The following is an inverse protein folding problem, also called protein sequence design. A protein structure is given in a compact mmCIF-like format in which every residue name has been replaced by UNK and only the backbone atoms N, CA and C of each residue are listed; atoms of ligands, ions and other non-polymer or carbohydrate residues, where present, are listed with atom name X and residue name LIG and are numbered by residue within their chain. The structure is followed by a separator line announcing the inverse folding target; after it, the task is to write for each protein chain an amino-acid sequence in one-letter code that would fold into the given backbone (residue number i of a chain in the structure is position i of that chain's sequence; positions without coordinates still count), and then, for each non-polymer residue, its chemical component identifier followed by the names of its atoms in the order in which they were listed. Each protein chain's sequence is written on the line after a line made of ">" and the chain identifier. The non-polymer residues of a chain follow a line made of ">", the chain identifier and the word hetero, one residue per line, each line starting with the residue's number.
data_IF_646818113045
#
_entry.id   IF_646818113045
#
_cell.length_a   1.000
_cell.length_b   1.000
_cell.length_c   1.000
_cell.angle_alpha   90.00
_cell.angle_beta   90.00
_cell.angle_gamma   90.00
#
_symmetry.space_group_name_H-M   'P 1'
#
loop_
_entity.id
_entity.type
_entity.pdbx_description
1 polymer ?
#
# COMPACT_ATOMS: atom_id res chain seq x y z
N UNK A 1 -3.92 -20.20 -2.43
CA UNK A 1 -4.25 -18.92 -3.29
C UNK A 1 -2.58 -18.83 -4.26
N UNK A 2 -3.23 -18.32 -5.07
CA UNK A 2 -1.80 -18.24 -6.21
C UNK A 2 -0.37 -17.41 -5.53
N UNK A 3 -0.78 -16.64 -4.90
CA UNK A 3 0.93 -15.87 -3.94
C UNK A 3 1.11 -16.79 -3.55
N UNK A 4 0.60 -17.65 -2.84
CA UNK A 4 1.57 -18.46 -1.26
C UNK A 4 1.92 -19.52 -1.95
N UNK A 5 1.52 -20.38 -3.55
CA UNK A 5 2.22 -21.20 -4.43
C UNK A 5 2.99 -20.67 -5.14
N UNK A 6 3.02 -19.45 -5.38
CA UNK A 6 4.49 -18.88 -6.09
C UNK A 6 5.48 -18.43 -5.01
N UNK A 7 5.36 -17.71 -4.18
CA UNK A 7 6.01 -17.83 -2.66
C UNK A 7 6.54 -19.25 -2.40
N UNK A 8 5.97 -19.93 -2.43
CA UNK A 8 6.47 -21.13 -1.72
C UNK A 8 7.34 -21.83 -2.97
N UNK A 9 7.41 -21.94 -4.29
CA UNK A 9 8.27 -22.17 -5.16
C UNK A 9 9.69 -21.24 -5.29
N UNK A 10 9.36 -19.98 -5.54
CA UNK A 10 10.32 -19.16 -5.76
C UNK A 10 11.52 -18.64 -4.48
N UNK A 11 10.59 -18.76 -2.99
CA UNK A 11 11.44 -18.34 -1.82
C UNK A 11 12.19 -17.19 -1.91
N UNK A 12 11.08 -16.34 -2.18
CA UNK A 12 12.10 -14.73 -2.48
C UNK A 12 12.78 -14.24 -1.17
N UNK A 13 14.32 -13.66 -1.29
CA UNK A 13 14.90 -13.31 0.15
C UNK A 13 13.92 -11.18 0.16
N UNK A 14 14.19 -10.93 -1.16
CA UNK A 14 13.31 -9.93 -1.45
C UNK A 14 11.94 -9.52 -2.41
N UNK A 15 11.21 -8.94 -1.87
CA UNK A 15 10.06 -8.49 -2.34
C UNK A 15 9.48 -6.85 -2.51
N UNK A 16 9.77 -6.47 -3.80
CA UNK A 16 9.38 -5.34 -4.39
C UNK A 16 8.11 -5.33 -4.27
N UNK A 17 6.60 -4.40 -4.68
CA UNK A 17 5.39 -4.69 -4.20
C UNK A 17 5.55 -3.30 -5.00
N UNK A 18 5.63 -3.64 -6.36
CA UNK A 18 5.06 -2.59 -7.81
C UNK A 18 3.52 -2.94 -8.07
N UNK A 19 2.62 -4.40 -7.12
CA UNK A 19 1.81 -4.33 -7.68
C UNK A 19 0.86 -3.40 -7.48
N UNK A 20 -0.15 -2.80 -8.66
CA UNK A 20 -1.64 -2.18 -7.96
C UNK A 20 -2.30 -2.01 -9.09
N UNK A 21 -3.81 -1.87 -8.68
CA UNK A 21 -4.59 -1.40 -9.35
C UNK A 21 -4.42 -0.34 -10.12
N UNK A 22 -3.76 0.19 -11.71
CA UNK A 22 -4.17 1.71 -11.66
C UNK A 22 -4.91 1.86 -12.82
N UNK A 23 -5.10 3.02 -12.78
CA UNK A 23 -6.47 3.77 -13.89
C UNK A 23 -6.28 5.28 -13.74
N UNK A 24 -6.97 5.60 -15.03
CA UNK A 24 -6.92 7.28 -14.85
C UNK A 24 -8.25 7.63 -13.99
N UNK A 25 -8.25 8.81 -13.79
CA UNK A 25 -9.18 9.58 -12.93
C UNK A 25 -10.71 9.39 -13.01
N UNK A 26 -10.85 9.01 -14.16
CA UNK A 26 -12.25 8.51 -14.68
C UNK A 26 -12.83 6.95 -14.04
N UNK A 27 -11.97 6.60 -14.03
CA UNK A 27 -11.66 4.90 -14.00
C UNK A 27 -11.96 5.05 -12.20
N UNK A 28 -11.68 5.70 -11.86
CA UNK A 28 -11.05 5.58 -9.98
C UNK A 28 -12.65 6.31 -9.68
N UNK A 29 -12.75 7.31 -10.62
CA UNK A 29 -14.28 7.85 -9.69
C UNK A 29 -15.32 7.47 -10.42
N UNK A 30 -15.31 6.30 -11.50
CA UNK A 30 -16.93 5.44 -11.92
C UNK A 30 -16.95 4.22 -11.63
N UNK A 31 -15.74 4.23 -10.21
CA UNK A 31 -15.62 2.73 -9.88
C UNK A 31 -14.87 2.44 -8.39
N UNK A 32 -15.22 3.38 -7.84
CA UNK A 32 -14.05 3.55 -6.36
C UNK A 32 -14.38 2.57 -5.42
N UNK A 33 -15.04 1.94 -5.08
CA UNK A 33 -15.39 -0.21 -4.56
C UNK A 33 -14.66 -0.83 -4.82
N UNK A 34 -14.66 -0.99 -6.31
CA UNK A 34 -13.84 -1.92 -6.79
C UNK A 34 -12.60 -1.52 -6.60
N UNK A 35 -11.74 -0.37 -6.90
CA UNK A 35 -10.96 0.54 -7.18
C UNK A 35 -9.80 -0.10 -5.77
N UNK A 36 -10.97 0.63 -4.75
CA UNK A 36 -10.93 0.28 -3.05
C UNK A 36 -10.41 -1.33 -2.92
N UNK A 37 -11.35 -1.64 -2.96
CA UNK A 37 -11.58 -3.29 -2.40
C UNK A 37 -10.04 -3.94 -3.11
N UNK A 38 -9.91 -3.90 -4.73
CA UNK A 38 -8.94 -4.28 -5.19
C UNK A 38 -7.56 -4.45 -4.70
N UNK A 39 -7.42 -3.08 -4.84
CA UNK A 39 -6.31 -2.52 -4.15
C UNK A 39 -5.67 -3.38 -2.62
N UNK A 40 -6.76 -3.29 -1.47
CA UNK A 40 -6.29 -3.48 -0.14
C UNK A 40 -6.70 -5.18 -0.40
N UNK A 41 -7.24 -6.16 -1.18
CA UNK A 41 -7.25 -7.33 -1.37
C UNK A 41 -5.83 -7.97 -1.86
N UNK A 42 -5.39 -6.64 -3.06
CA UNK A 42 -3.72 -7.04 -3.13
C UNK A 42 -3.01 -6.89 -2.61
N UNK A 43 -2.75 -6.00 -1.92
CA UNK A 43 -1.89 -5.46 -0.53
C UNK A 43 -1.82 -6.70 0.39
N UNK A 44 -2.84 -6.64 0.60
CA UNK A 44 -2.45 -7.35 2.22
C UNK A 44 -2.23 -9.19 1.97
N UNK A 45 -3.39 -9.36 0.57
CA UNK A 45 -2.42 -11.22 0.04
C UNK A 45 -0.96 -11.09 0.02
N UNK A 46 -0.31 -9.93 -0.42
CA UNK A 46 0.96 -9.94 -0.61
C UNK A 46 1.83 -9.36 0.60
N UNK A 47 1.10 -8.77 1.10
CA UNK A 47 2.05 -8.53 2.63
C UNK A 47 1.81 -9.64 3.70
N UNK A 48 0.57 -10.41 3.57
CA UNK A 48 0.84 -11.33 4.39
C UNK A 48 1.30 -12.43 4.29
N UNK A 49 1.65 -12.67 3.01
CA UNK A 49 2.26 -13.96 2.51
C UNK A 49 3.56 -13.64 2.90
N UNK A 50 4.25 -12.62 2.55
CA UNK A 50 5.52 -12.20 2.77
C UNK A 50 5.67 -12.40 4.16
N UNK A 51 4.67 -11.87 5.19
CA UNK A 51 5.17 -12.36 6.67
C UNK A 51 5.16 -13.76 7.10
N UNK A 52 3.98 -14.42 6.69
CA UNK A 52 4.08 -16.13 6.03
C UNK A 52 5.12 -16.44 6.07
N UNK A 53 5.82 -16.35 4.92
CA UNK A 53 7.43 -16.77 4.93
C UNK A 53 8.75 -16.29 4.90
N UNK A 54 8.48 -15.32 5.96
CA UNK A 54 9.40 -14.59 6.20
C UNK A 54 11.06 -14.05 5.60
N UNK A 55 9.81 -13.24 5.13
CA UNK A 55 10.56 -12.31 3.63
C UNK A 55 11.44 -11.39 4.62
N UNK A 56 13.02 -11.59 4.41
CA UNK A 56 14.01 -10.65 5.10
C UNK A 56 13.62 -9.01 4.70
N UNK A 57 13.38 -8.92 3.25
CA UNK A 57 13.21 -7.50 3.04
C UNK A 57 12.18 -7.72 2.20
N UNK A 58 11.52 -6.10 2.59
CA UNK A 58 9.80 -5.60 1.80
C UNK A 58 10.10 -4.24 1.22
N UNK A 59 9.92 -3.85 0.19
CA UNK A 59 9.94 -2.61 -0.34
C UNK A 59 8.41 -2.24 -0.53
N UNK A 60 7.46 -1.62 0.12
CA UNK A 60 6.35 -1.01 -0.33
C UNK A 60 6.17 0.23 -1.18
N UNK A 61 5.76 0.37 -2.38
CA UNK A 61 5.36 1.28 -3.11
C UNK A 61 4.23 2.21 -3.08
N UNK A 62 4.27 2.96 -2.17
CA UNK A 62 3.50 4.38 -1.72
C UNK A 62 3.11 4.97 -3.22
N UNK A 63 2.86 6.23 -2.60
CA UNK A 63 2.35 7.25 -4.16
C UNK A 63 2.71 8.55 -3.84
N UNK A 64 2.23 9.58 -4.16
CA UNK A 64 2.40 10.99 -3.91
C UNK A 64 0.52 11.43 -3.30
N UNK A 65 -0.81 11.16 -3.88
CA UNK A 65 -1.25 11.05 -3.97
C UNK A 65 -2.01 10.80 -2.15
N UNK A 66 -0.87 10.27 -1.62
CA UNK A 66 -1.32 10.08 -0.24
C UNK A 66 -1.19 11.06 1.17
N UNK A 67 -0.97 12.36 0.41
CA UNK A 67 -0.47 13.66 1.08
C UNK A 67 -1.52 14.56 1.61
N UNK A 68 -2.00 15.01 2.35
CA UNK A 68 -3.44 15.85 2.29
C UNK A 68 -3.09 16.59 1.21
N UNK A 69 -4.30 17.21 0.79
CA UNK A 69 -4.72 18.36 -0.22
C UNK A 69 -4.05 19.94 0.11
N UNK A 70 -3.65 20.51 1.49
CA UNK A 70 -3.25 21.57 1.51
C UNK A 70 -1.91 21.52 2.40
N UNK A 71 -1.29 20.36 1.70
CA UNK A 71 0.33 20.45 2.71
C UNK A 71 0.91 21.69 1.81
N UNK A 72 1.66 22.40 2.64
CA UNK A 72 2.54 23.24 2.05
C UNK A 72 3.72 23.18 1.05
N UNK A 73 4.08 23.41 0.07
CA UNK A 73 4.91 23.18 -0.97
C UNK A 73 6.11 21.85 -0.69
N UNK A 74 6.43 22.11 0.41
CA UNK A 74 7.02 21.04 1.05
C UNK A 74 6.74 19.90 1.88
N UNK A 75 6.74 18.59 0.94
CA UNK A 75 6.02 17.28 1.99
C UNK A 75 6.60 17.08 2.58
N UNK A 76 6.66 16.99 3.40
CA UNK A 76 7.64 16.16 4.40
C UNK A 76 6.88 14.82 4.75
N UNK A 77 7.64 13.61 4.97
CA UNK A 77 6.49 12.17 5.83
C UNK A 77 5.74 12.44 6.79
N UNK A 78 6.05 13.62 7.50
CA UNK A 78 5.66 13.46 8.67
C UNK A 78 4.36 14.61 8.53
N UNK A 79 3.91 14.98 7.41
CA UNK A 79 2.54 15.22 6.99
C UNK A 79 1.27 14.24 6.77
N UNK A 80 1.96 13.03 6.14
CA UNK A 80 1.00 12.10 6.51
C UNK A 80 0.28 11.95 6.82
N UNK A 81 -1.36 11.73 7.35
CA UNK A 81 -2.34 11.77 7.95
C UNK A 81 -2.59 13.37 8.49
N UNK A 82 -1.89 14.17 8.39
CA UNK A 82 -2.03 15.48 8.65
C UNK A 82 -2.92 16.49 8.52
N UNK A 83 -3.87 15.70 7.72
CA UNK A 83 -5.34 16.66 6.81
C UNK A 83 -5.80 15.94 6.05
N UNK A 84 -7.22 17.08 5.27
CA UNK A 84 -7.99 15.88 4.60
C UNK A 84 -6.79 15.70 2.80
N UNK A 85 -7.53 14.46 2.57
CA UNK A 85 -6.92 14.00 1.35
C UNK A 85 -7.41 14.60 0.38
N UNK A 86 -6.99 14.70 -1.17
CA UNK A 86 -7.71 15.31 -2.19
C UNK A 86 -9.08 14.44 -2.57
N UNK A 87 -10.31 15.30 -2.93
CA UNK A 87 -11.64 14.16 -2.89
C UNK A 87 -11.45 13.26 -4.36
N UNK A 88 -11.14 13.64 -5.29
CA UNK A 88 -10.69 12.80 -6.35
C UNK A 88 -9.85 11.20 -6.20
N UNK A 89 -9.01 11.59 -5.20
CA UNK A 89 -8.38 10.20 -5.37
C UNK A 89 -8.57 9.61 -3.84
N UNK A 90 -8.60 9.87 -3.35
CA UNK A 90 -9.26 10.43 -1.53
C UNK A 90 -9.37 8.63 -1.41
N UNK A 91 -9.98 7.72 -2.21
CA UNK A 91 -10.07 6.12 -2.03
C UNK A 91 -8.64 5.27 -2.06
N UNK A 92 -7.93 5.72 -2.98
CA UNK A 92 -6.65 5.12 -3.96
C UNK A 92 -5.87 5.64 -2.83
N UNK A 93 -5.94 6.79 -2.23
CA UNK A 93 -4.63 7.68 -1.08
C UNK A 93 -5.29 6.47 0.14
N UNK A 94 -6.43 6.38 0.56
CA UNK A 94 -6.24 5.25 1.70
C UNK A 94 -5.88 3.83 1.75
N UNK A 95 -6.13 3.02 0.70
CA UNK A 95 -5.90 2.04 0.05
C UNK A 95 -4.08 1.92 0.58
N UNK A 96 -3.24 3.05 -0.40
CA UNK A 96 -1.91 2.69 0.04
C UNK A 96 -1.61 2.94 1.01
N UNK A 97 -2.28 4.17 2.04
CA UNK A 97 -1.74 4.56 3.31
C UNK A 97 -2.50 3.23 4.13
N UNK A 98 -3.34 2.33 3.88
CA UNK A 98 -3.77 0.95 4.81
C UNK A 98 -2.00 0.11 4.66
N UNK A 99 -1.56 0.00 3.22
CA UNK A 99 -1.14 -0.65 3.15
C UNK A 99 0.74 -0.44 3.74
N UNK A 100 0.63 0.96 4.12
CA UNK A 100 1.98 1.80 4.40
C UNK A 100 1.50 1.19 6.13
N UNK A 101 0.71 1.59 6.43
CA UNK A 101 0.47 0.96 7.82
C UNK A 101 0.45 -0.67 8.16
N UNK A 102 -0.30 -0.96 7.39
CA UNK A 102 0.05 -2.57 7.60
C UNK A 102 1.84 -3.21 7.80
N UNK A 103 2.45 -2.08 6.66
CA UNK A 103 4.05 -2.52 7.29
C UNK A 103 4.99 -1.81 8.34
N UNK A 104 4.14 -0.60 8.63
CA UNK A 104 4.47 -0.16 10.17
C UNK A 104 4.14 -1.12 11.36
N UNK A 105 2.76 -1.62 11.10
CA UNK A 105 2.81 -2.36 12.26
C UNK A 105 3.83 -4.03 12.56
N UNK A 106 4.29 -4.37 10.96
CA UNK A 106 5.20 -4.97 10.51
C UNK A 106 6.62 -5.35 11.75
N UNK A 107 6.86 -3.79 11.24
CA UNK A 107 7.99 -3.11 12.22
C UNK A 107 7.95 -3.30 13.51
N UNK A 108 6.65 -2.86 13.78
CA UNK A 108 6.37 -2.23 15.53
C UNK A 108 6.42 -3.45 16.20
N UNK A 109 5.64 -5.04 15.31
CA UNK A 109 6.27 -6.19 15.82
C UNK A 109 7.75 -6.94 15.94
N UNK A 110 8.36 -6.66 14.89
CA UNK A 110 9.46 -6.97 14.74
C UNK A 110 11.01 -6.08 15.62
N UNK A 111 10.10 -4.47 16.30
CA UNK A 111 10.95 -4.16 16.99
C UNK A 111 12.11 -3.32 16.54
N UNK A 112 11.84 -2.74 14.86
CA UNK A 112 12.66 -1.84 14.02
C UNK A 112 11.80 -0.74 14.13
N UNK A 113 10.47 -0.16 14.72
CA UNK A 113 10.12 1.24 14.32
C UNK A 113 10.97 2.16 15.08
#
# INVERSE_FOLDING_TARGET
>A
MATRTYFDRVRPDVVIDAAARVGGILANSQRPVEFLSDHLRLELTLLDTAHEFDVDRLLFLGSSCIYPRNTRRSRSESSLLAGPLEETNCVYAIAKIAGIKRVDAELSVLGVA
#
